data_IF_377294830472
#
_entry.id   IF_377294830472
#
_cell.length_a   1.000
_cell.length_b   1.000
_cell.length_c   1.000
_cell.angle_alpha   90.00
_cell.angle_beta   90.00
_cell.angle_gamma   90.00
#
_symmetry.space_group_name_H-M   'P 1'
#
loop_
_entity.id
_entity.type
_entity.pdbx_description
1 polymer ?
#
# COMPACT_ATOMS: atom_id res chain seq x y z
N UNK A 1 -30.74 -40.28 31.77
CA UNK A 1 -29.47 -41.39 31.59
C UNK A 1 -28.43 -41.08 30.24
N UNK A 2 -27.74 -41.03 30.46
CA UNK A 2 -26.30 -41.39 29.39
C UNK A 2 -26.86 -41.09 27.63
N UNK A 3 -26.52 -40.16 27.57
CA UNK A 3 -24.73 -40.49 26.69
C UNK A 3 -24.81 -40.61 24.99
N UNK A 4 -24.28 -40.41 24.05
CA UNK A 4 -22.82 -39.52 23.60
C UNK A 4 -22.90 -39.60 21.99
N UNK A 5 -22.68 -38.28 21.25
CA UNK A 5 -21.95 -37.96 20.46
C UNK A 5 -21.03 -39.12 19.46
N UNK A 6 -20.72 -38.41 18.38
CA UNK A 6 -19.27 -38.69 17.13
C UNK A 6 -18.55 -39.97 16.46
N UNK A 7 -18.09 -40.11 15.77
CA UNK A 7 -17.59 -39.17 13.99
C UNK A 7 -16.75 -40.08 13.27
N UNK A 8 -17.02 -39.90 12.06
CA UNK A 8 -16.12 -40.06 10.87
C UNK A 8 -15.09 -41.67 10.64
N UNK A 9 -15.19 -41.81 9.32
CA UNK A 9 -14.13 -42.43 8.70
C UNK A 9 -14.16 -43.04 7.29
N UNK A 10 -13.99 -42.16 6.19
CA UNK A 10 -13.15 -42.26 4.85
C UNK A 10 -12.12 -41.93 4.11
N UNK A 11 -11.16 -43.11 4.27
CA UNK A 11 -10.24 -42.99 3.43
C UNK A 11 -10.10 -44.24 2.66
N UNK A 12 -9.90 -44.25 0.84
CA UNK A 12 -9.61 -45.46 0.43
C UNK A 12 -8.79 -44.68 -0.70
N UNK A 13 -7.75 -45.28 -1.52
CA UNK A 13 -7.43 -46.55 -1.70
C UNK A 13 -5.77 -46.25 -2.11
N UNK A 14 -4.69 -47.30 -2.32
CA UNK A 14 -3.83 -46.85 -2.67
C UNK A 14 -3.14 -48.41 -2.89
N UNK A 15 -2.80 -48.07 -4.43
CA UNK A 15 -2.16 -49.46 -5.40
C UNK A 15 -3.07 -50.80 -5.26
N UNK A 16 -2.90 -50.91 -6.57
CA UNK A 16 -2.47 -52.29 -7.42
C UNK A 16 -2.31 -51.90 -9.19
N UNK A 17 -1.17 -52.46 -9.80
CA UNK A 17 -1.01 -53.25 -11.06
C UNK A 17 -0.17 -54.01 -11.26
N UNK A 18 0.84 -54.91 -11.09
CA UNK A 18 1.49 -55.61 -11.69
C UNK A 18 1.55 -56.55 -12.91
N UNK A 19 2.56 -56.85 -13.72
CA UNK A 19 2.68 -58.11 -14.07
C UNK A 19 2.90 -57.79 -15.79
N UNK A 20 3.38 -58.29 -16.97
CA UNK A 20 3.79 -59.42 -17.58
C UNK A 20 5.22 -59.15 -18.25
N UNK A 21 5.60 -60.87 -18.06
CA UNK A 21 6.92 -61.36 -17.60
C UNK A 21 8.13 -61.71 -19.06
N UNK A 22 9.33 -61.76 -19.02
CA UNK A 22 9.84 -62.35 -19.29
C UNK A 22 11.36 -62.62 -18.90
N UNK A 23 11.27 -64.18 -18.81
CA UNK A 23 12.78 -64.97 -18.16
C UNK A 23 13.69 -65.23 -19.06
N UNK A 24 15.20 -65.34 -18.54
CA UNK A 24 16.23 -65.93 -18.92
C UNK A 24 17.61 -66.09 -17.72
N UNK A 25 17.75 -67.26 -17.42
CA UNK A 25 18.71 -67.53 -16.59
C UNK A 25 19.84 -68.05 -17.69
N UNK A 26 20.85 -67.76 -17.06
CA UNK A 26 22.06 -69.15 -16.71
C UNK A 26 23.25 -68.41 -16.07
N UNK A 27 24.10 -69.31 -15.64
CA UNK A 27 24.57 -69.76 -13.95
C UNK A 27 26.04 -69.31 -14.24
N UNK A 28 26.46 -69.32 -12.33
CA UNK A 28 27.77 -68.99 -12.02
C UNK A 28 29.17 -69.12 -13.10
N UNK A 29 30.45 -68.46 -12.46
CA UNK A 29 31.71 -68.46 -12.52
C UNK A 29 32.93 -67.51 -11.89
N UNK A 30 33.49 -68.20 -10.98
CA UNK A 30 34.39 -67.33 -10.71
C UNK A 30 35.33 -66.24 -10.95
N UNK A 31 35.57 -65.31 -9.95
CA UNK A 31 37.07 -64.62 -9.88
C UNK A 31 37.76 -64.03 -11.61
N UNK A 32 38.62 -62.91 -11.61
CA UNK A 32 39.47 -62.32 -11.40
C UNK A 32 39.24 -60.75 -12.16
N UNK A 33 41.00 -60.12 -11.24
CA UNK A 33 40.84 -58.74 -11.19
C UNK A 33 40.98 -57.94 -12.29
N UNK A 34 41.16 -56.79 -12.29
CA UNK A 34 41.77 -55.84 -13.12
C UNK A 34 41.58 -54.93 -14.29
N UNK A 35 41.89 -53.50 -14.14
CA UNK A 35 41.62 -52.52 -15.39
C UNK A 35 40.65 -52.24 -16.01
N UNK A 36 39.84 -51.01 -15.22
CA UNK A 36 39.10 -49.83 -15.85
C UNK A 36 38.96 -49.15 -14.88
N UNK A 37 39.35 -48.83 -14.08
CA UNK A 37 39.21 -47.66 -12.66
C UNK A 37 39.91 -46.62 -12.44
N UNK A 38 40.21 -45.89 -14.01
CA UNK A 38 40.55 -44.47 -13.60
C UNK A 38 40.67 -43.40 -14.67
N UNK A 39 39.94 -43.06 -15.24
CA UNK A 39 39.09 -42.34 -15.97
C UNK A 39 37.85 -41.12 -16.14
N UNK A 40 36.64 -41.48 -15.29
CA UNK A 40 35.53 -41.72 -15.36
C UNK A 40 35.02 -41.11 -14.06
N UNK A 41 35.43 -41.24 -12.72
CA UNK A 41 35.50 -40.89 -11.88
C UNK A 41 35.77 -39.56 -11.34
N UNK A 42 36.47 -38.77 -12.25
CA UNK A 42 37.42 -37.27 -12.00
C UNK A 42 36.30 -36.42 -12.62
N UNK A 43 35.65 -37.02 -13.70
CA UNK A 43 34.99 -35.59 -14.54
C UNK A 43 34.00 -35.18 -14.08
N UNK A 44 33.22 -36.03 -13.28
CA UNK A 44 31.79 -36.23 -12.71
C UNK A 44 32.16 -35.81 -11.16
N UNK A 45 32.92 -35.47 -10.55
CA UNK A 45 33.58 -34.41 -9.55
C UNK A 45 33.92 -32.78 -9.70
N UNK A 46 33.98 -32.46 -11.04
CA UNK A 46 34.65 -31.31 -11.87
C UNK A 46 32.85 -30.57 -12.16
N UNK A 47 31.87 -31.37 -12.37
CA UNK A 47 30.71 -30.30 -12.73
C UNK A 47 29.69 -30.44 -11.46
N UNK A 48 29.79 -30.62 -10.63
CA UNK A 48 28.85 -30.35 -9.13
C UNK A 48 29.24 -29.28 -8.10
N UNK A 49 30.36 -28.60 -8.72
CA UNK A 49 30.90 -27.45 -7.76
C UNK A 49 30.61 -26.08 -8.81
N UNK A 50 29.19 -26.09 -9.21
CA UNK A 50 29.21 -24.38 -10.12
C UNK A 50 27.61 -23.98 -9.97
N UNK A 51 26.76 -24.07 -9.25
CA UNK A 51 25.35 -23.94 -8.75
C UNK A 51 25.32 -23.54 -7.10
N UNK A 52 26.92 -23.32 -6.62
CA UNK A 52 26.73 -22.06 -5.69
C UNK A 52 26.06 -21.00 -6.04
N UNK A 53 24.72 -20.69 -6.01
CA UNK A 53 24.31 -18.95 -6.22
C UNK A 53 25.14 -18.35 -5.70
N UNK A 54 26.15 -16.96 -6.61
CA UNK A 54 26.88 -16.72 -6.21
C UNK A 54 25.93 -15.85 -5.26
N UNK A 55 26.31 -15.64 -3.46
CA UNK A 55 25.80 -14.63 -2.70
C UNK A 55 26.10 -12.88 -3.49
N UNK A 56 24.81 -12.59 -3.43
CA UNK A 56 24.83 -11.69 -4.22
C UNK A 56 25.87 -10.16 -3.80
N UNK A 57 26.79 -9.85 -4.41
CA UNK A 57 27.70 -9.15 -4.39
C UNK A 57 27.52 -7.97 -3.58
N UNK A 58 28.63 -7.82 -2.29
CA UNK A 58 28.50 -7.15 -1.08
C UNK A 58 29.44 -5.90 -1.22
N UNK A 59 29.37 -5.07 -1.15
CA UNK A 59 30.54 -3.74 -1.17
C UNK A 59 29.96 -2.51 0.14
N UNK A 60 31.24 -2.15 1.21
CA UNK A 60 30.99 -0.90 1.83
C UNK A 60 31.02 0.11 1.46
N UNK A 61 30.16 1.02 1.46
CA UNK A 61 30.45 2.17 1.34
C UNK A 61 31.67 3.14 1.71
N UNK A 62 32.09 2.23 2.83
CA UNK A 62 33.18 3.08 3.37
C UNK A 62 34.84 2.55 3.02
N UNK A 63 34.85 1.75 2.15
CA UNK A 63 35.53 1.28 1.19
C UNK A 63 35.77 2.16 0.18
N UNK A 64 34.73 3.14 -0.33
CA UNK A 64 35.05 4.18 -0.89
C UNK A 64 35.31 4.96 0.01
N UNK A 65 35.43 5.69 0.76
CA UNK A 65 35.71 6.68 1.38
C UNK A 65 34.48 7.45 2.38
N UNK A 66 33.37 6.68 2.51
CA UNK A 66 32.50 7.01 3.06
C UNK A 66 32.77 7.02 4.50
N UNK A 67 31.98 8.45 5.04
CA UNK A 67 33.10 8.24 6.70
C UNK A 67 31.87 8.08 7.65
N UNK A 68 30.67 9.05 7.35
CA UNK A 68 28.78 8.47 8.04
C UNK A 68 29.10 9.63 9.38
N UNK A 69 30.21 10.12 9.50
CA UNK A 69 30.27 11.52 10.50
C UNK A 69 29.68 12.06 11.35
N UNK A 70 28.43 12.35 10.02
CA UNK A 70 27.63 13.38 9.95
C UNK A 70 28.33 14.96 9.77
N UNK A 71 29.20 15.11 9.21
CA UNK A 71 29.50 16.21 8.61
C UNK A 71 30.39 16.30 7.45
N UNK A 72 30.77 15.43 7.40
CA UNK A 72 31.93 14.85 5.94
C UNK A 72 30.74 14.74 4.59
N UNK A 73 30.39 15.44 3.50
CA UNK A 73 29.78 14.97 2.29
C UNK A 73 30.32 13.77 1.71
N UNK A 74 29.52 12.58 2.07
CA UNK A 74 29.52 11.46 1.50
C UNK A 74 29.24 10.93 0.19
N UNK A 75 28.55 12.12 -0.57
CA UNK A 75 28.00 11.90 -1.51
C UNK A 75 28.92 11.21 -2.40
N UNK A 76 29.68 11.60 -2.90
CA UNK A 76 30.82 10.61 -4.00
C UNK A 76 30.95 9.60 -3.81
N UNK A 77 31.56 8.87 -2.01
CA UNK A 77 31.75 8.08 -1.88
C UNK A 77 30.65 7.07 -2.26
N UNK A 78 29.41 7.23 -1.46
CA UNK A 78 28.33 6.64 -1.60
C UNK A 78 27.58 6.27 -3.32
N UNK A 79 27.91 7.17 -4.16
CA UNK A 79 27.98 6.66 -5.54
C UNK A 79 28.82 5.57 -6.10
N UNK A 80 30.11 6.22 -6.03
CA UNK A 80 31.36 5.42 -6.32
C UNK A 80 30.84 3.53 -5.78
N UNK A 81 30.47 3.54 -4.70
CA UNK A 81 30.37 2.23 -3.95
C UNK A 81 28.90 1.63 -5.10
N UNK A 82 28.01 2.33 -5.39
CA UNK A 82 26.46 2.31 -6.27
C UNK A 82 27.75 1.93 -7.93
N UNK A 83 28.13 2.76 -8.13
CA UNK A 83 28.14 2.12 -9.75
C UNK A 83 29.11 1.42 -9.43
N UNK A 84 30.43 0.92 -8.73
CA UNK A 84 30.77 -0.40 -8.82
C UNK A 84 30.05 -1.80 -9.40
N UNK A 85 28.86 -1.35 -8.48
CA UNK A 85 27.73 -2.45 -8.71
C UNK A 85 27.05 -2.66 -9.88
N UNK A 86 26.95 -1.81 -10.74
CA UNK A 86 26.62 -1.42 -11.87
C UNK A 86 25.87 -1.95 -13.19
N UNK A 87 26.91 -3.11 -13.28
CA UNK A 87 26.96 -4.04 -14.31
C UNK A 87 26.62 -5.15 -14.07
N UNK A 88 27.14 -5.73 -12.17
CA UNK A 88 26.74 -7.30 -11.55
C UNK A 88 25.63 -7.54 -11.02
N UNK A 89 24.95 -6.10 -10.61
CA UNK A 89 23.87 -5.85 -9.06
C UNK A 89 24.67 -6.41 -7.85
N UNK A 90 23.75 -6.50 -7.26
CA UNK A 90 24.43 -6.64 -5.83
C UNK A 90 23.95 -5.62 -4.37
N UNK A 91 24.57 -5.53 -3.26
CA UNK A 91 24.24 -4.54 -2.19
C UNK A 91 25.43 -4.25 -1.51
N UNK A 92 25.42 -2.45 -1.47
CA UNK A 92 26.27 -1.34 -1.45
C UNK A 92 25.62 -1.30 0.24
N UNK A 93 26.48 -1.70 1.62
CA UNK A 93 26.02 -1.45 3.03
C UNK A 93 26.88 -0.29 3.00
N UNK A 94 25.98 0.55 3.88
CA UNK A 94 25.95 1.61 4.72
C UNK A 94 26.06 1.29 6.02
N UNK A 95 27.46 1.27 6.62
CA UNK A 95 27.14 0.99 8.02
C UNK A 95 26.61 1.92 9.24
N UNK A 96 26.15 1.34 10.46
CA UNK A 96 26.02 2.74 11.04
C UNK A 96 26.77 4.09 11.52
N UNK A 97 26.29 4.89 10.99
CA UNK A 97 26.28 6.17 11.08
C UNK A 97 25.77 7.44 10.39
N UNK A 98 26.01 8.72 10.33
CA UNK A 98 25.37 9.57 9.17
C UNK A 98 25.95 10.57 8.27
N UNK A 99 25.35 10.17 7.16
CA UNK A 99 26.01 10.43 6.02
C UNK A 99 25.21 11.73 5.73
N UNK A 100 25.80 12.75 5.33
CA UNK A 100 25.42 13.77 4.75
C UNK A 100 25.27 13.94 3.28
N UNK A 101 24.73 14.12 2.31
CA UNK A 101 23.97 13.84 1.39
C UNK A 101 23.76 15.38 0.03
N UNK A 102 25.06 15.65 -0.55
CA UNK A 102 24.57 16.73 -1.07
C UNK A 102 23.91 16.94 -2.89
N UNK A 103 23.81 15.92 -3.33
CA UNK A 103 23.27 15.31 -4.37
C UNK A 103 22.56 13.88 -4.22
N UNK A 104 21.22 13.73 -5.16
CA UNK A 104 20.96 12.50 -5.34
C UNK A 104 21.70 11.40 -5.57
N UNK A 105 21.28 10.22 -4.59
CA UNK A 105 22.31 9.37 -5.02
C UNK A 105 21.49 7.65 -6.26
N UNK A 106 22.18 7.95 -7.10
CA UNK A 106 21.24 7.38 -7.96
C UNK A 106 22.12 5.62 -7.82
N UNK A 107 20.77 4.51 -7.30
CA UNK A 107 20.97 3.36 -6.85
C UNK A 107 20.35 2.69 -8.38
N UNK A 108 21.51 1.86 -8.89
CA UNK A 108 21.48 0.98 -10.13
C UNK A 108 20.60 0.13 -10.83
N UNK A 109 20.25 -0.29 -11.80
CA UNK A 109 19.41 -1.95 -11.42
C UNK A 109 20.09 -2.65 -10.86
N UNK A 110 19.10 -3.53 -10.73
CA UNK A 110 19.69 -4.93 -9.44
C UNK A 110 20.45 -4.34 -8.36
N UNK A 111 20.63 -3.43 -8.04
CA UNK A 111 21.72 -2.74 -6.29
C UNK A 111 20.55 -2.25 -5.88
N UNK A 112 21.07 -2.58 -4.50
CA UNK A 112 20.26 -2.31 -3.11
C UNK A 112 21.10 -1.27 -2.46
N UNK A 113 21.06 -0.17 -1.90
CA UNK A 113 21.66 0.49 -0.72
C UNK A 113 20.85 0.01 0.56
N UNK A 114 21.58 -0.63 1.16
CA UNK A 114 21.35 -0.85 2.78
C UNK A 114 22.18 -0.36 3.86
N UNK A 115 21.31 -0.05 4.89
CA UNK A 115 21.97 0.58 6.22
C UNK A 115 21.53 -0.53 7.19
N UNK A 116 22.11 -0.75 8.49
CA UNK A 116 22.12 -1.23 9.38
C UNK A 116 20.96 -1.24 10.49
N UNK A 117 20.06 -0.56 9.80
CA UNK A 117 18.34 -0.86 10.09
C UNK A 117 17.73 0.99 10.96
N UNK A 118 16.78 0.90 10.27
CA UNK A 118 16.28 2.19 10.70
C UNK A 118 14.89 1.94 11.80
N UNK A 119 14.75 2.60 12.55
CA UNK A 119 13.98 2.75 13.83
C UNK A 119 13.26 4.82 14.18
N UNK A 120 12.23 4.52 14.26
CA UNK A 120 11.79 5.77 14.11
C UNK A 120 12.31 6.83 15.33
N UNK A 121 12.90 6.36 16.46
CA UNK A 121 13.64 6.68 17.13
C UNK A 121 14.90 6.35 17.27
N UNK A 122 15.92 6.33 16.52
CA UNK A 122 17.26 6.00 17.10
C UNK A 122 17.42 4.84 15.71
N UNK A 123 17.46 5.12 14.36
CA UNK A 123 18.21 4.89 13.30
C UNK A 123 19.30 4.33 13.58
N UNK A 124 20.08 3.04 13.09
CA UNK A 124 21.63 2.87 13.00
C UNK A 124 21.98 3.67 11.90
N UNK A 125 21.85 3.72 10.84
CA UNK A 125 22.03 4.50 9.48
C UNK A 125 21.10 5.48 8.90
N UNK A 126 21.73 7.13 8.79
CA UNK A 126 20.57 7.78 8.37
C UNK A 126 21.60 8.44 7.03
N UNK A 127 20.86 8.66 6.15
CA UNK A 127 21.06 9.99 4.94
C UNK A 127 20.85 11.12 6.10
N UNK A 128 21.61 12.60 6.10
CA UNK A 128 21.50 13.61 5.96
C UNK A 128 20.58 14.38 4.63
N UNK A 129 19.85 15.20 4.76
CA UNK A 129 19.58 15.86 3.55
C UNK A 129 19.29 17.27 3.50
N UNK A 130 20.71 18.26 4.06
CA UNK A 130 20.19 19.61 4.30
C UNK A 130 19.95 20.51 3.65
N UNK A 131 20.17 20.26 2.27
CA UNK A 131 19.83 21.21 0.83
C UNK A 131 18.03 20.69 0.72
N UNK A 132 17.56 22.05 0.31
CA UNK A 132 16.66 21.93 -1.15
C UNK A 132 17.14 21.73 -2.52
N UNK A 133 16.45 21.08 -3.48
CA UNK A 133 16.63 20.60 -4.78
C UNK A 133 16.70 19.72 -5.51
N UNK A 134 17.08 18.43 -4.89
CA UNK A 134 17.24 17.25 -5.27
C UNK A 134 16.68 16.36 -4.29
N UNK A 135 15.95 14.89 -5.04
CA UNK A 135 15.68 13.64 -4.10
C UNK A 135 17.24 12.51 -3.47
N UNK A 136 16.50 12.69 -2.31
CA UNK A 136 17.47 11.70 -1.70
C UNK A 136 17.98 10.15 -2.41
N UNK A 137 17.09 9.35 -3.29
CA UNK A 137 17.55 8.43 -3.54
C UNK A 137 16.65 7.86 -4.74
N UNK A 138 17.30 7.84 -6.03
CA UNK A 138 16.59 7.47 -7.20
C UNK A 138 16.84 5.95 -7.31
N UNK A 139 16.02 5.48 -7.57
CA UNK A 139 15.66 3.86 -7.79
C UNK A 139 15.68 3.56 -9.28
N UNK A 140 16.65 2.72 -10.17
CA UNK A 140 16.43 2.03 -11.35
C UNK A 140 15.69 0.64 -11.44
N UNK A 141 15.88 0.14 -12.25
CA UNK A 141 14.95 -1.74 -12.65
C UNK A 141 15.44 -2.36 -11.20
N UNK A 142 14.70 -3.07 -10.97
CA UNK A 142 14.57 -3.92 -9.53
C UNK A 142 15.46 -3.43 -9.00
N UNK A 143 16.31 -2.03 -8.34
CA UNK A 143 16.87 -1.80 -7.78
C UNK A 143 16.23 -1.57 -6.22
N UNK A 144 16.69 -1.52 -5.24
CA UNK A 144 16.17 -1.24 -3.71
C UNK A 144 17.05 -0.37 -3.13
N UNK A 145 15.99 0.24 -1.47
CA UNK A 145 16.99 0.73 -0.33
C UNK A 145 15.85 0.46 1.15
N UNK A 146 16.84 -0.01 1.90
CA UNK A 146 16.92 -0.54 2.71
C UNK A 146 17.46 -0.22 3.93
N UNK A 147 17.02 -0.35 5.24
CA UNK A 147 17.01 -0.15 6.60
C UNK A 147 18.00 0.92 6.68
N UNK A 148 17.21 2.22 6.72
CA UNK A 148 18.10 3.40 7.13
C UNK A 148 17.11 4.95 6.75
N UNK A 149 17.13 6.03 7.68
CA UNK A 149 16.43 7.05 8.23
C UNK A 149 17.17 7.90 6.72
N UNK A 150 15.36 8.84 6.46
CA UNK A 150 16.05 9.82 5.47
C UNK A 150 15.87 11.64 6.28
N UNK A 151 16.80 11.68 6.44
CA UNK A 151 16.18 13.42 7.23
C UNK A 151 16.57 14.32 6.63
N UNK A 152 15.51 15.59 7.38
CA UNK A 152 15.32 16.77 6.81
C UNK A 152 15.65 17.89 7.65
N UNK A 153 16.83 18.37 8.26
CA UNK A 153 16.64 18.70 9.46
C UNK A 153 16.62 20.58 8.60
N UNK A 154 16.60 21.07 7.54
CA UNK A 154 16.33 22.38 7.31
C UNK A 154 14.59 22.24 6.93
N UNK A 155 13.95 21.22 7.10
CA UNK A 155 12.51 21.33 7.00
C UNK A 155 11.96 21.08 8.31
N UNK A 156 12.35 21.39 9.01
CA UNK A 156 11.33 20.63 10.58
C UNK A 156 10.53 21.25 10.92
N UNK A 157 10.10 22.25 10.55
CA UNK A 157 9.48 23.51 10.81
C UNK A 157 7.77 23.30 10.42
N UNK A 158 7.17 22.99 11.05
CA UNK A 158 5.56 22.49 10.43
C UNK A 158 4.69 23.51 10.10
N UNK A 159 5.19 24.79 10.73
CA UNK A 159 4.58 25.78 10.23
C UNK A 159 5.08 26.67 8.65
N UNK A 160 6.00 26.26 8.61
CA UNK A 160 6.84 26.84 7.48
C UNK A 160 7.16 26.23 6.81
N UNK A 161 7.36 24.99 6.88
CA UNK A 161 7.55 23.60 5.79
C UNK A 161 7.59 24.04 4.57
N UNK A 162 8.77 23.83 3.58
CA UNK A 162 9.09 24.18 2.08
C UNK A 162 8.42 22.84 1.54
N UNK A 163 8.12 22.88 0.12
CA UNK A 163 8.30 21.89 -1.10
C UNK A 163 9.57 21.61 -0.99
N UNK A 164 10.06 20.22 -1.10
CA UNK A 164 11.23 19.43 -1.44
C UNK A 164 10.79 18.73 -2.65
N UNK A 165 11.99 17.85 -3.38
CA UNK A 165 11.60 17.02 -4.15
C UNK A 165 11.69 15.70 -3.52
N UNK A 166 10.73 14.46 -3.84
CA UNK A 166 10.53 13.53 -3.05
C UNK A 166 12.14 13.03 -2.51
N UNK A 167 11.72 12.35 -1.18
CA UNK A 167 12.66 11.74 -0.82
C UNK A 167 13.49 10.59 -1.72
N UNK A 168 12.55 9.59 -1.86
CA UNK A 168 12.30 8.24 -2.91
C UNK A 168 12.10 8.53 -4.21
N UNK A 169 12.59 8.60 -5.30
CA UNK A 169 11.97 8.77 -7.13
C UNK A 169 12.32 6.90 -7.36
N UNK A 170 11.12 6.63 -7.94
CA UNK A 170 11.37 5.14 -8.32
C UNK A 170 10.91 5.16 -10.43
N UNK A 171 12.30 5.33 -10.08
CA UNK A 171 12.67 5.90 -11.99
C UNK A 171 12.60 4.03 -12.50
N UNK A 172 12.37 2.94 -11.86
CA UNK A 172 12.42 1.99 -12.66
C UNK A 172 11.40 0.80 -11.96
N UNK A 173 10.77 0.00 -12.91
CA UNK A 173 10.27 -1.09 -12.89
C UNK A 173 10.45 -2.18 -11.52
N UNK A 174 9.72 -2.33 -11.06
CA UNK A 174 10.05 -3.51 -9.90
C UNK A 174 10.91 -3.26 -8.44
N UNK A 175 10.78 -1.59 -8.12
CA UNK A 175 11.39 -1.03 -6.99
C UNK A 175 11.08 -1.54 -5.37
N UNK A 176 12.35 -1.85 -5.08
CA UNK A 176 12.52 -2.11 -3.19
C UNK A 176 12.31 -1.00 -2.42
N UNK A 177 11.49 -0.98 -1.52
CA UNK A 177 11.37 0.73 -0.61
C UNK A 177 11.12 0.03 0.97
N UNK A 178 12.30 -0.67 1.69
CA UNK A 178 11.69 -1.51 2.74
C UNK A 178 12.59 -0.89 3.85
N UNK A 179 11.73 -0.93 5.11
CA UNK A 179 12.13 -0.60 6.58
C UNK A 179 13.01 1.11 6.47
N UNK A 180 12.38 1.58 5.83
CA UNK A 180 12.64 3.33 5.91
C UNK A 180 12.37 4.04 7.02
N UNK A 181 12.57 5.27 7.32
CA UNK A 181 12.44 5.94 8.31
C UNK A 181 12.49 7.52 7.71
N UNK A 182 11.26 8.33 7.64
CA UNK A 182 11.36 9.52 6.70
C UNK A 182 11.22 10.63 7.96
N UNK A 183 12.13 11.24 8.43
CA UNK A 183 12.32 12.74 9.03
C UNK A 183 12.26 14.29 8.47
N UNK A 184 11.11 14.35 8.30
CA UNK A 184 10.74 15.88 7.90
C UNK A 184 10.56 16.13 6.34
N UNK A 185 10.27 15.06 5.61
CA UNK A 185 10.46 14.95 4.09
C UNK A 185 9.25 15.78 3.98
N UNK A 186 9.06 16.00 2.47
CA UNK A 186 8.23 16.84 1.97
C UNK A 186 7.48 15.83 1.10
N UNK A 187 7.92 14.99 0.12
CA UNK A 187 7.34 13.44 -0.40
C UNK A 187 8.27 12.53 -0.07
N UNK A 188 7.57 11.44 0.66
CA UNK A 188 8.22 9.76 1.24
C UNK A 188 9.08 9.30 -0.41
N UNK A 189 7.86 8.59 -0.87
CA UNK A 189 8.21 8.01 -2.00
C UNK A 189 6.92 8.38 -2.87
N UNK A 190 7.57 8.57 -4.39
CA UNK A 190 6.93 9.01 -5.65
C UNK A 190 7.38 8.67 -6.70
N UNK A 191 6.77 8.03 -7.77
CA UNK A 191 6.77 8.03 -8.62
C UNK A 191 7.53 9.21 -9.55
N UNK A 192 8.45 9.33 -10.87
CA UNK A 192 8.89 10.88 -11.37
C UNK A 192 7.81 11.79 -11.97
N UNK A 193 8.16 13.10 -11.56
CA UNK A 193 7.44 13.85 -12.13
C UNK A 193 6.94 13.61 -13.67
N UNK A 194 5.57 13.67 -13.95
CA UNK A 194 5.09 13.22 -15.22
C UNK A 194 4.00 11.62 -14.88
N UNK A 195 4.32 11.11 -13.97
CA UNK A 195 3.97 9.38 -13.74
C UNK A 195 5.35 8.67 -14.36
N UNK A 196 5.53 7.25 -14.07
CA UNK A 196 6.10 6.68 -14.30
C UNK A 196 6.19 5.16 -13.94
N UNK A 197 6.20 4.37 -15.16
CA UNK A 197 6.15 2.61 -14.81
C UNK A 197 6.87 2.26 -13.92
N UNK A 198 6.71 2.15 -12.17
CA UNK A 198 7.37 1.46 -10.95
C UNK A 198 6.40 0.24 -10.97
N UNK A 199 5.71 -0.61 -11.65
CA UNK A 199 5.32 -1.60 -11.55
C UNK A 199 6.10 -2.71 -10.63
N UNK A 200 5.18 -3.68 -10.21
CA UNK A 200 5.42 -4.81 -9.62
C UNK A 200 6.32 -4.54 -8.11
N UNK A 201 6.33 -3.38 -7.66
CA UNK A 201 7.47 -2.46 -6.47
C UNK A 201 6.77 -3.12 -5.09
N UNK A 202 7.37 -3.29 -4.16
CA UNK A 202 7.60 -4.31 -2.90
C UNK A 202 7.96 -2.38 -2.05
N UNK A 203 6.96 -2.56 -1.53
CA UNK A 203 7.29 -0.98 -0.40
C UNK A 203 6.40 -1.79 1.20
N UNK A 204 7.38 -1.20 1.79
CA UNK A 204 7.13 -2.35 3.40
C UNK A 204 7.85 -1.63 4.76
N UNK A 205 7.25 -1.75 5.57
CA UNK A 205 7.65 -1.37 6.79
C UNK A 205 8.67 0.09 6.66
N UNK A 206 7.79 1.09 6.02
CA UNK A 206 7.87 2.13 5.75
C UNK A 206 7.24 3.37 6.94
N UNK A 207 8.07 3.93 7.94
CA UNK A 207 7.50 4.62 8.81
C UNK A 207 8.13 6.28 8.92
N UNK A 208 7.17 7.08 9.68
CA UNK A 208 7.76 8.52 10.15
C UNK A 208 6.74 9.51 9.39
N UNK A 209 7.41 10.83 9.25
CA UNK A 209 7.02 11.99 9.44
C UNK A 209 7.22 12.93 7.87
N UNK A 210 6.56 12.68 6.93
CA UNK A 210 6.38 13.58 6.03
C UNK A 210 4.92 14.67 6.22
N UNK A 211 5.46 15.97 5.26
CA UNK A 211 4.56 16.95 5.55
C UNK A 211 3.39 17.12 4.34
N UNK A 212 3.34 16.63 3.23
CA UNK A 212 2.43 16.68 1.99
C UNK A 212 2.47 15.30 1.89
N UNK A 213 2.97 14.73 1.26
CA UNK A 213 2.39 13.07 0.64
C UNK A 213 3.53 12.08 0.87
N UNK A 214 2.67 10.95 1.48
CA UNK A 214 3.69 9.70 2.19
C UNK A 214 4.26 8.98 0.97
N UNK A 215 3.23 8.45 -0.39
CA UNK A 215 3.57 8.11 -0.74
C UNK A 215 2.38 8.12 -2.00
N UNK A 216 3.05 8.96 -3.64
CA UNK A 216 2.79 9.15 -4.51
C UNK A 216 2.74 8.36 -5.83
N UNK A 217 1.93 7.22 -6.59
CA UNK A 217 2.25 6.50 -7.32
C UNK A 217 1.58 7.03 -8.61
N UNK A 218 1.76 7.44 -9.78
CA UNK A 218 1.14 7.46 -10.84
C UNK A 218 2.04 6.91 -11.92
N UNK A 219 1.02 6.36 -12.70
CA UNK A 219 1.62 5.48 -14.76
C UNK A 219 2.60 4.12 -13.97
N UNK A 220 1.73 3.77 -13.26
CA UNK A 220 2.71 2.43 -12.82
C UNK A 220 1.59 1.00 -13.66
N UNK A 221 2.00 0.33 -14.78
CA UNK A 221 2.04 -1.10 -14.28
C UNK A 221 2.39 -1.89 -13.99
N UNK A 222 1.26 -3.34 -13.83
CA UNK A 222 1.10 -4.43 -12.71
C UNK A 222 1.18 -3.58 -11.52
N UNK A 223 1.20 -4.73 -10.70
CA UNK A 223 0.56 -4.77 -9.22
C UNK A 223 1.50 -4.28 -8.12
N UNK A 224 1.02 -3.36 -7.51
CA UNK A 224 2.49 -2.71 -6.19
C UNK A 224 1.96 -3.49 -4.89
N UNK A 225 2.77 -3.74 -3.93
CA UNK A 225 2.94 -3.92 -2.74
C UNK A 225 3.13 -3.26 -1.73
N UNK A 226 1.52 -2.82 -1.09
CA UNK A 226 2.31 -1.79 -0.06
C UNK A 226 1.57 -2.32 1.32
N UNK A 227 2.84 -2.68 2.32
CA UNK A 227 2.72 -3.25 3.35
C UNK A 227 3.20 -2.93 4.84
N UNK A 228 2.21 -2.39 5.93
CA UNK A 228 2.86 -2.20 7.03
C UNK A 228 3.64 -0.62 7.00
N UNK A 229 2.94 0.44 6.16
CA UNK A 229 2.98 1.62 5.99
C UNK A 229 2.67 2.45 6.79
N UNK A 230 3.18 3.43 7.46
CA UNK A 230 2.86 4.31 8.79
C UNK A 230 2.98 5.52 9.11
N UNK A 231 1.92 6.55 9.00
CA UNK A 231 2.47 7.87 8.64
C UNK A 231 2.01 8.41 10.22
N UNK A 232 2.87 9.16 11.03
CA UNK A 232 3.31 9.58 11.92
C UNK A 232 2.72 11.23 12.06
N UNK A 233 2.68 11.94 12.89
CA UNK A 233 3.31 13.84 13.46
C UNK A 233 4.48 13.54 13.72
N UNK A 234 5.09 14.38 13.30
CA UNK A 234 6.64 14.96 13.82
C UNK A 234 6.54 16.06 13.17
N UNK A 235 8.32 16.62 13.40
CA UNK A 235 8.71 18.03 13.17
C UNK A 235 8.40 18.90 14.44
N UNK A 236 8.79 20.07 13.69
CA UNK A 236 8.80 21.21 15.61
C UNK A 236 7.47 22.35 14.83
N UNK A 237 7.01 22.75 16.42
CA UNK A 237 6.32 23.83 15.96
C UNK A 237 4.94 23.56 16.53
N UNK A 238 3.89 24.61 16.52
CA UNK A 238 2.25 24.45 17.15
C UNK A 238 1.66 23.88 16.03
N UNK A 239 1.31 22.59 16.68
CA UNK A 239 0.27 21.37 15.84
C UNK A 239 -0.82 21.97 14.87
N UNK A 240 -1.48 23.08 15.95
CA UNK A 240 -2.77 23.85 15.35
C UNK A 240 -2.72 24.60 14.09
N UNK A 241 -1.23 25.40 14.01
CA UNK A 241 -0.89 26.08 12.84
C UNK A 241 -0.02 24.94 11.22
N UNK A 242 0.21 23.90 11.76
CA UNK A 242 0.91 23.33 10.79
C UNK A 242 0.09 22.63 9.82
N UNK A 243 1.05 22.79 8.53
CA UNK A 243 0.93 22.28 7.22
C UNK A 243 0.10 20.89 6.71
N UNK A 244 0.78 20.16 7.89
CA UNK A 244 0.30 18.92 7.31
C UNK A 244 -1.29 18.33 7.60
N UNK A 245 -1.75 18.78 9.19
CA UNK A 245 -2.92 18.41 8.96
C UNK A 245 -4.23 18.85 8.37
N UNK A 246 -3.48 20.45 7.57
CA UNK A 246 -4.76 20.94 6.33
C UNK A 246 -4.64 20.17 5.10
N UNK A 247 -3.03 19.76 4.85
CA UNK A 247 -2.67 19.41 3.71
C UNK A 247 -2.46 17.92 2.93
N UNK A 248 -2.01 17.20 4.15
CA UNK A 248 -0.79 15.81 3.86
C UNK A 248 -1.99 14.53 3.76
N UNK A 249 -1.70 14.22 2.52
CA UNK A 249 -2.06 13.22 1.85
C UNK A 249 -1.36 11.94 2.20
N UNK A 250 -1.32 10.77 2.47
CA UNK A 250 -0.88 9.14 3.23
C UNK A 250 -0.50 8.76 2.02
N UNK A 251 -1.33 8.47 0.65
CA UNK A 251 -1.25 7.66 0.15
C UNK A 251 -2.02 8.26 -1.01
N UNK A 252 -1.71 8.32 -2.29
CA UNK A 252 -1.99 9.20 -3.00
C UNK A 252 -1.79 8.58 -4.44
N UNK A 253 -2.53 8.46 -5.89
CA UNK A 253 -2.67 7.50 -6.82
C UNK A 253 -3.05 8.13 -7.85
N UNK A 254 -2.63 8.46 -8.88
CA UNK A 254 -3.20 8.80 -10.87
C UNK A 254 -3.61 7.37 -10.87
N UNK A 255 -3.14 7.17 -12.02
CA UNK A 255 -3.05 5.98 -12.55
C UNK A 255 -2.55 4.61 -12.37
N UNK A 256 -3.14 3.68 -11.23
CA UNK A 256 -2.08 2.42 -11.11
C UNK A 256 -2.85 1.32 -11.71
N UNK A 257 -2.51 0.03 -12.61
CA UNK A 257 -2.90 -1.00 -13.02
C UNK A 257 -3.73 -1.77 -11.59
N UNK A 258 -3.09 -1.55 -10.21
CA UNK A 258 -3.59 -2.60 -8.89
C UNK A 258 -2.65 -1.77 -7.67
N UNK A 259 -3.26 -1.94 -6.56
CA UNK A 259 -2.72 -1.94 -5.52
C UNK A 259 -3.02 -3.07 -4.62
N UNK A 260 -1.86 -3.53 -3.70
CA UNK A 260 -2.21 -4.76 -2.93
C UNK A 260 -1.61 -4.03 -1.28
N UNK A 261 -2.20 -3.89 -0.36
CA UNK A 261 -2.39 -2.58 0.37
C UNK A 261 -2.48 -3.26 1.78
N UNK A 262 -1.99 -3.25 2.95
CA UNK A 262 -2.14 -4.38 4.10
C UNK A 262 -1.57 -3.49 5.58
N UNK A 263 -2.46 -3.42 6.63
CA UNK A 263 -1.57 -3.19 7.91
C UNK A 263 -0.92 -1.56 7.89
N UNK A 264 -1.56 -0.87 7.34
CA UNK A 264 -1.05 0.60 6.47
C UNK A 264 -1.66 1.57 7.82
N UNK A 265 -1.12 2.43 8.32
CA UNK A 265 -1.43 3.70 9.39
C UNK A 265 -1.12 5.22 8.73
N UNK A 266 -1.85 5.96 9.15
CA UNK A 266 -1.89 7.53 9.22
C UNK A 266 -2.58 7.90 9.98
N UNK A 267 -2.03 9.09 11.21
CA UNK A 267 -2.69 9.93 12.08
C UNK A 267 -2.46 11.00 11.81
N UNK A 268 -3.45 12.49 12.06
CA UNK A 268 -3.08 13.51 12.15
C UNK A 268 -3.38 14.10 10.76
N UNK A 269 -3.34 13.59 9.91
CA UNK A 269 -2.91 14.54 8.17
C UNK A 269 -4.88 14.76 7.84
N UNK A 270 -4.60 15.51 6.37
CA UNK A 270 -6.27 15.84 5.68
C UNK A 270 -6.53 13.93 5.40
N UNK A 271 -6.13 13.22 4.45
CA UNK A 271 -6.72 12.17 3.97
C UNK A 271 -5.97 11.08 3.94
N UNK A 272 -6.01 10.37 4.38
CA UNK A 272 -5.40 8.48 4.65
C UNK A 272 -5.21 8.04 3.15
N UNK A 273 -6.28 7.98 2.62
CA UNK A 273 -6.25 7.21 1.04
C UNK A 273 -7.06 7.54 -0.12
N UNK A 274 -6.07 8.68 -1.41
CA UNK A 274 -6.86 9.28 -2.28
C UNK A 274 -6.37 8.86 -3.30
N UNK A 275 -7.58 7.99 -4.08
CA UNK A 275 -7.47 7.84 -5.89
C UNK A 275 -7.63 9.23 -6.23
N UNK A 276 -7.51 9.59 -7.33
CA UNK A 276 -7.45 11.01 -7.98
C UNK A 276 -8.25 10.89 -9.10
N UNK A 277 -8.74 11.90 -9.70
CA UNK A 277 -9.75 11.96 -11.07
C UNK A 277 -8.65 12.17 -11.83
N UNK A 278 -7.62 12.74 -11.79
CA UNK A 278 -6.41 12.59 -13.00
C UNK A 278 -4.96 11.91 -12.83
N UNK A 279 -4.71 11.24 -13.53
CA UNK A 279 -3.10 11.07 -13.68
C UNK A 279 -2.18 12.44 -14.18
N UNK A 280 -1.11 12.00 -13.55
CA UNK A 280 0.15 12.78 -14.11
C UNK A 280 0.84 12.33 -15.52
N UNK A 281 1.02 13.02 -16.08
CA UNK A 281 2.00 13.04 -17.94
C UNK A 281 2.66 13.91 -17.60
N UNK A 282 3.63 13.37 -18.90
CA UNK A 282 5.09 13.90 -19.07
C UNK A 282 4.88 15.12 -19.24
N UNK A 283 3.59 15.56 -20.66
CA UNK A 283 3.29 17.10 -20.69
C UNK A 283 2.60 18.11 -19.54
N UNK A 284 2.25 17.33 -18.72
CA UNK A 284 1.05 17.63 -17.53
C UNK A 284 -0.02 18.13 -18.03
N UNK A 285 -0.70 17.92 -18.95
CA UNK A 285 -2.07 17.93 -19.62
C UNK A 285 -2.71 17.02 -18.56
N UNK A 286 -4.11 17.45 -18.06
CA UNK A 286 -4.90 16.71 -17.72
C UNK A 286 -5.61 15.50 -18.35
N UNK A 287 -5.37 14.09 -17.60
CA UNK A 287 -5.69 12.89 -18.48
C UNK A 287 -6.35 12.39 -17.41
N UNK A 288 -7.43 11.42 -17.60
CA UNK A 288 -8.62 10.58 -16.62
C UNK A 288 -7.79 9.60 -15.67
N UNK A 289 -7.83 9.57 -14.43
CA UNK A 289 -6.97 8.34 -14.05
C UNK A 289 -8.03 7.13 -14.20
N UNK A 290 -7.51 5.94 -14.77
CA UNK A 290 -7.97 4.35 -14.43
C UNK A 290 -7.10 3.87 -14.05
N UNK A 291 -7.40 3.01 -12.84
CA UNK A 291 -6.98 1.78 -12.15
C UNK A 291 -7.91 0.60 -11.93
N UNK A 292 -7.08 -0.53 -12.45
CA UNK A 292 -8.00 -1.62 -12.42
C UNK A 292 -8.86 -2.10 -11.07
N UNK A 293 -7.85 -2.23 -9.62
CA UNK A 293 -7.94 -2.50 -8.46
C UNK A 293 -7.28 -2.28 -7.35
N UNK A 294 -7.69 -1.79 -6.47
CA UNK A 294 -7.51 -1.25 -4.84
C UNK A 294 -7.85 -2.49 -4.05
N UNK A 295 -6.84 -3.30 -3.46
CA UNK A 295 -7.01 -4.65 -2.32
C UNK A 295 -6.63 -4.12 -1.27
N UNK A 296 -7.63 -3.15 -0.22
CA UNK A 296 -7.07 -2.77 1.19
C UNK A 296 -7.39 -3.61 1.99
N UNK A 297 -6.85 -3.65 3.17
CA UNK A 297 -7.24 -4.21 4.28
C UNK A 297 -6.13 -3.99 5.24
N UNK A 298 -7.35 -4.42 6.81
CA UNK A 298 -6.34 -3.74 7.85
C UNK A 298 -5.85 -2.48 8.08
N UNK A 299 -6.19 -1.56 7.68
CA UNK A 299 -5.70 -0.24 7.90
C UNK A 299 -6.29 0.30 9.19
N UNK A 300 -5.54 1.47 9.51
CA UNK A 300 -6.07 2.05 10.99
C UNK A 300 -5.85 3.66 10.68
N UNK A 301 -6.74 4.48 11.05
CA UNK A 301 -6.78 6.10 10.75
C UNK A 301 -7.27 6.67 11.49
N UNK A 302 -6.01 7.80 11.83
CA UNK A 302 -6.95 8.39 13.24
C UNK A 302 -6.30 10.31 12.84
N UNK A 303 -7.72 10.79 13.41
CA UNK A 303 -7.94 11.98 13.12
C UNK A 303 -7.35 13.00 12.16
N UNK A 304 -7.91 12.32 11.06
CA UNK A 304 -7.92 13.26 9.70
C UNK A 304 -9.73 13.77 9.53
N UNK A 305 -9.38 14.11 8.08
CA UNK A 305 -10.42 14.93 7.30
C UNK A 305 -11.37 13.78 6.38
N UNK A 306 -10.80 12.91 5.90
CA UNK A 306 -10.94 12.00 5.09
C UNK A 306 -9.97 10.84 5.62
N UNK A 307 -10.64 9.87 5.31
CA UNK A 307 -10.45 8.33 5.77
C UNK A 307 -9.84 7.97 4.18
N UNK A 308 -10.93 7.44 3.47
CA UNK A 308 -10.68 7.10 1.71
C UNK A 308 -11.26 8.02 1.07
N UNK A 309 -11.04 8.15 0.10
CA UNK A 309 -11.46 9.06 -1.38
C UNK A 309 -11.03 8.16 -2.51
N UNK A 310 -12.09 7.91 -3.19
CA UNK A 310 -12.17 7.27 -4.55
C UNK A 310 -12.71 8.70 -5.56
N UNK A 311 -12.34 9.03 -6.71
CA UNK A 311 -12.76 10.20 -7.97
C UNK A 311 -12.44 9.73 -8.90
N UNK A 312 -11.22 8.76 -9.60
CA UNK A 312 -10.84 8.73 -10.95
C UNK A 312 -11.97 7.15 -11.65
N UNK A 313 -11.76 6.71 -12.62
CA UNK A 313 -12.12 5.21 -12.84
C UNK A 313 -10.96 4.24 -12.10
N UNK A 314 -12.01 3.49 -11.01
CA UNK A 314 -11.67 2.69 -10.17
C UNK A 314 -12.68 1.59 -10.05
N UNK A 315 -11.80 0.60 -9.45
CA UNK A 315 -12.55 -0.84 -8.68
C UNK A 315 -11.65 -0.90 -7.36
N UNK A 316 -12.48 -1.34 -6.49
CA UNK A 316 -11.80 -1.62 -4.92
C UNK A 316 -12.39 -2.43 -4.11
N UNK A 317 -11.45 -3.34 -3.00
CA UNK A 317 -11.81 -3.46 -1.91
C UNK A 317 -11.68 -3.43 -1.01
N UNK A 318 -11.94 -2.71 -0.16
CA UNK A 318 -11.92 -2.02 1.06
C UNK A 318 -12.82 -2.98 2.35
N UNK A 319 -11.81 -3.17 3.38
CA UNK A 319 -11.82 -4.31 4.53
C UNK A 319 -11.58 -4.38 5.44
N UNK A 320 -12.06 -4.53 7.12
CA UNK A 320 -11.70 -4.71 7.62
C UNK A 320 -11.04 -3.30 8.13
N UNK A 321 -10.64 -2.07 8.51
CA UNK A 321 -10.09 -0.90 8.18
C UNK A 321 -11.18 -0.11 9.61
N UNK A 322 -10.39 0.69 10.20
CA UNK A 322 -10.70 1.31 11.33
C UNK A 322 -10.35 3.11 11.30
N UNK A 323 -11.95 4.23 11.11
CA UNK A 323 -11.26 5.19 10.72
C UNK A 323 -11.76 6.22 11.83
N UNK A 324 -10.69 6.92 12.49
CA UNK A 324 -11.40 7.89 13.09
C UNK A 324 -11.67 9.77 12.65
N UNK A 325 -12.14 10.01 12.36
CA UNK A 325 -12.77 11.17 11.60
C UNK A 325 -12.81 12.43 12.48
N UNK A 326 -12.18 13.40 11.88
CA UNK A 326 -12.90 15.02 12.47
C UNK A 326 -14.48 15.46 12.32
N UNK A 327 -14.46 16.72 12.69
CA UNK A 327 -16.26 17.04 12.54
C UNK A 327 -15.98 17.40 11.32
N UNK A 328 -17.28 17.46 10.51
CA UNK A 328 -17.24 17.55 8.97
C UNK A 328 -16.66 16.07 8.14
N UNK A 329 -15.88 15.85 8.75
CA UNK A 329 -15.21 14.89 7.59
C UNK A 329 -15.64 13.73 7.41
N UNK A 330 -15.22 12.92 6.52
CA UNK A 330 -15.99 11.74 5.72
C UNK A 330 -15.30 10.84 6.07
N UNK A 331 -15.60 9.62 6.49
CA UNK A 331 -14.97 7.95 6.89
C UNK A 331 -14.24 7.63 5.40
N UNK A 332 -15.47 6.88 4.14
CA UNK A 332 -15.02 6.72 3.21
C UNK A 332 -16.03 7.75 1.95
N UNK A 333 -15.22 8.63 1.61
CA UNK A 333 -15.95 9.05 0.09
C UNK A 333 -16.02 8.41 -1.77
N UNK A 334 -17.07 7.86 -2.00
CA UNK A 334 -16.64 7.17 -2.83
C UNK A 334 -17.90 7.81 -4.16
N UNK A 335 -17.11 9.47 -4.89
CA UNK A 335 -16.93 10.36 -6.00
C UNK A 335 -16.68 9.91 -7.02
N UNK A 336 -16.30 8.65 -7.97
CA UNK A 336 -15.80 8.20 -9.19
C UNK A 336 -16.44 8.70 -10.36
N UNK A 337 -15.63 8.98 -11.44
CA UNK A 337 -15.98 8.89 -12.77
C UNK A 337 -16.99 8.20 -13.02
N UNK A 338 -16.26 6.50 -12.63
CA UNK A 338 -17.20 5.29 -12.94
C UNK A 338 -16.45 4.51 -11.90
N UNK A 339 -17.33 3.39 -11.62
CA UNK A 339 -16.72 2.13 -10.55
C UNK A 339 -16.61 0.79 -12.13
N UNK A 340 -15.18 0.22 -11.73
CA UNK A 340 -15.34 -0.70 -12.40
C UNK A 340 -14.71 -2.05 -11.82
N UNK A 341 -14.62 -2.97 -12.42
CA UNK A 341 -13.72 -4.06 -11.51
C UNK A 341 -14.58 -5.06 -10.19
N UNK A 342 -15.95 -4.05 -9.77
CA UNK A 342 -16.24 -4.43 -8.64
C UNK A 342 -15.44 -3.80 -7.80
N UNK A 343 -16.83 -2.82 -6.53
CA UNK A 343 -16.14 -2.18 -5.61
C UNK A 343 -17.19 -2.39 -4.54
N UNK A 344 -16.32 -2.97 -3.39
CA UNK A 344 -16.92 -3.45 -2.24
C UNK A 344 -16.39 -2.78 -0.70
N UNK A 345 -17.22 -2.11 0.21
CA UNK A 345 -16.69 -1.89 1.43
C UNK A 345 -17.43 -2.88 2.44
N UNK A 346 -16.52 -3.49 3.33
CA UNK A 346 -16.80 -4.66 4.08
C UNK A 346 -16.14 -4.78 5.41
N UNK A 347 -16.29 -4.78 6.42
CA UNK A 347 -16.06 -4.88 7.77
C UNK A 347 -15.21 -3.70 8.31
N UNK A 348 -15.74 -2.62 7.97
CA UNK A 348 -15.51 -1.05 8.09
C UNK A 348 -15.64 -0.77 9.01
N UNK A 349 -15.05 0.36 10.40
CA UNK A 349 -15.70 0.92 11.43
C UNK A 349 -14.85 2.33 11.10
N UNK A 350 -16.15 3.43 11.22
CA UNK A 350 -16.14 4.57 10.62
C UNK A 350 -16.76 5.49 12.35
N UNK A 351 -15.91 5.91 13.13
CA UNK A 351 -16.78 6.82 13.88
C UNK A 351 -15.55 8.56 13.94
N UNK A 352 -16.09 9.01 14.66
CA UNK A 352 -15.76 10.52 15.32
C UNK A 352 -15.21 11.12 16.67
N UNK A 353 -15.37 11.86 17.07
CA UNK A 353 -14.43 12.48 18.56
C UNK A 353 -15.85 12.96 19.18
N UNK A 354 -16.97 11.94 18.70
CA UNK A 354 -18.73 12.37 19.38
C UNK A 354 -18.75 13.70 18.35
N UNK A 355 -18.52 13.84 17.65
CA UNK A 355 -18.97 14.87 16.47
C UNK A 355 -19.10 15.00 15.12
N UNK A 356 -20.72 15.03 14.52
CA UNK A 356 -20.87 14.92 13.20
C UNK A 356 -20.32 14.61 12.03
N UNK A 357 -20.09 13.64 11.59
CA UNK A 357 -19.64 12.91 9.92
C UNK A 357 -20.44 13.03 9.34
N UNK A 358 -19.96 12.67 7.68
CA UNK A 358 -20.74 11.66 7.35
C UNK A 358 -19.67 10.42 6.82
N UNK A 359 -20.26 9.23 7.54
CA UNK A 359 -19.84 7.81 7.55
C UNK A 359 -19.10 7.26 6.20
N UNK A 360 -20.28 6.56 5.65
CA UNK A 360 -19.70 6.47 3.99
C UNK A 360 -21.03 7.58 2.94
N UNK A 361 -20.25 7.78 1.85
CA UNK A 361 -20.74 8.54 1.02
C UNK A 361 -20.60 7.95 -0.41
N UNK A 362 -21.49 7.77 -1.12
CA UNK A 362 -21.54 7.10 -2.53
C UNK A 362 -22.42 8.08 -3.98
N UNK A 363 -21.78 8.35 -4.49
CA UNK A 363 -22.15 9.21 -5.89
C UNK A 363 -21.32 9.14 -7.07
N UNK A 364 -21.56 8.78 -8.33
CA UNK A 364 -20.84 7.97 -9.37
C UNK A 364 -21.62 9.75 -10.22
N UNK A 365 -20.09 10.15 -11.20
CA UNK A 365 -20.72 11.17 -11.96
C UNK A 365 -20.86 10.53 -13.27
N UNK A 366 -20.27 9.18 -13.70
CA UNK A 366 -20.53 8.79 -15.21
C UNK A 366 -20.73 7.55 -14.82
N UNK A 367 -21.78 6.94 -14.49
CA UNK A 367 -21.88 5.73 -14.10
C UNK A 367 -21.97 4.55 -15.34
N UNK A 368 -21.28 3.73 -15.62
CA UNK A 368 -20.89 2.33 -16.15
C UNK A 368 -21.99 1.49 -15.89
N UNK A 369 -22.24 0.34 -17.35
CA UNK A 369 -22.99 -0.32 -17.51
C UNK A 369 -22.92 -1.58 -16.55
N UNK A 370 -21.76 -1.38 -15.93
CA UNK A 370 -21.01 -2.69 -15.24
C UNK A 370 -20.85 -2.29 -13.28
N UNK A 371 -21.12 -0.51 -13.29
CA UNK A 371 -20.80 -0.23 -12.27
C UNK A 371 -21.97 -0.94 -10.89
N UNK A 372 -20.77 -1.44 -10.10
CA UNK A 372 -21.42 -1.45 -8.95
C UNK A 372 -21.13 -1.60 -7.62
N UNK A 373 -21.27 -1.08 -5.98
CA UNK A 373 -21.19 -0.95 -4.96
C UNK A 373 -21.55 -1.66 -3.85
N UNK A 374 -20.87 -2.26 -3.19
CA UNK A 374 -21.70 -3.26 -2.31
C UNK A 374 -21.21 -2.67 -0.71
N UNK A 375 -21.95 -2.59 0.47
CA UNK A 375 -21.18 -2.19 1.36
C UNK A 375 -22.07 -2.64 2.22
N UNK A 376 -21.14 -3.62 3.32
CA UNK A 376 -21.87 -4.94 4.08
C UNK A 376 -20.69 -5.31 5.57
N UNK A 377 -21.58 -5.14 6.80
CA UNK A 377 -20.87 -5.67 8.34
C UNK A 377 -19.96 -4.28 8.01
N UNK A 378 -20.31 -3.30 7.88
CA UNK A 378 -19.67 -2.00 8.23
C UNK A 378 -20.73 -1.06 9.48
N UNK A 379 -19.92 -0.67 10.28
CA UNK A 379 -20.45 0.12 11.33
C UNK A 379 -19.93 1.65 11.05
N UNK A 380 -21.23 2.41 11.31
CA UNK A 380 -20.50 4.15 11.60
C UNK A 380 -21.43 4.75 13.05
N UNK A 381 -20.70 5.62 13.58
CA UNK A 381 -20.83 6.36 14.81
C UNK A 381 -21.17 7.39 14.10
N UNK A 382 -22.39 8.46 15.13
CA UNK A 382 -22.29 9.86 14.99
C UNK A 382 -22.58 10.56 13.31
N UNK A 383 -23.42 9.69 12.82
CA UNK A 383 -23.56 9.55 11.15
C UNK A 383 -24.55 10.74 11.43
N UNK A 384 -23.77 11.82 10.29
CA UNK A 384 -24.80 13.00 9.76
C UNK A 384 -24.50 13.34 8.43
N UNK A 385 -25.18 11.92 6.85
CA UNK A 385 -25.50 10.66 7.49
C UNK A 385 -24.84 9.50 8.02
N UNK A 386 -25.25 8.64 8.45
CA UNK A 386 -24.30 7.57 8.22
C UNK A 386 -23.87 6.32 6.91
N UNK A 387 -25.04 6.86 6.33
CA UNK A 387 -24.61 6.29 4.49
C UNK A 387 -25.22 7.79 3.54
N UNK A 388 -24.39 8.45 2.88
CA UNK A 388 -24.87 9.01 1.86
C UNK A 388 -25.25 8.65 0.66
N UNK A 389 -26.08 8.29 0.21
CA UNK A 389 -26.44 7.54 -1.09
C UNK A 389 -27.00 8.73 -2.59
N UNK A 390 -25.67 9.79 -2.86
CA UNK A 390 -26.46 10.75 -3.74
C UNK A 390 -26.89 10.44 -4.51
N UNK A 391 -27.19 11.90 -5.84
CA UNK A 391 -27.94 11.52 -6.87
C UNK A 391 -27.41 10.83 -7.80
N UNK A 392 -26.08 10.21 -7.97
CA UNK A 392 -25.44 9.37 -8.86
C UNK A 392 -25.51 8.33 -8.44
N UNK A 393 -25.60 7.31 -7.27
CA UNK A 393 -26.07 6.38 -6.24
C UNK A 393 -26.74 5.55 -7.42
N UNK A 394 -25.94 4.31 -7.86
CA UNK A 394 -26.33 3.63 -8.99
C UNK A 394 -26.10 2.05 -8.61
N UNK A 395 -26.84 1.11 -8.44
CA UNK A 395 -26.73 -0.55 -8.40
C UNK A 395 -25.50 -0.02 -6.95
N UNK A 396 -25.79 -0.15 -6.14
CA UNK A 396 -26.08 -0.40 -4.80
C UNK A 396 -26.63 -1.66 -4.33
N UNK A 397 -25.73 -2.62 -2.96
CA UNK A 397 -26.11 -3.32 -2.12
C UNK A 397 -25.64 -2.47 -1.03
N UNK A 398 -26.36 -2.48 0.10
CA UNK A 398 -26.45 -2.34 1.31
C UNK A 398 -26.85 -2.97 2.58
N UNK A 399 -26.13 -3.82 3.26
CA UNK A 399 -26.95 -4.69 4.03
C UNK A 399 -26.03 -5.27 5.04
N UNK A 400 -26.75 -5.85 5.86
CA UNK A 400 -25.76 -6.28 7.65
C UNK A 400 -24.83 -4.71 8.20
N UNK A 401 -24.89 -3.84 7.79
CA UNK A 401 -24.37 -2.44 8.32
C UNK A 401 -24.88 -2.33 9.97
N UNK A 402 -24.52 -1.52 10.98
CA UNK A 402 -24.65 -0.97 11.74
C UNK A 402 -24.36 0.47 11.68
N UNK A 403 -25.51 1.02 11.21
CA UNK A 403 -25.34 2.76 11.39
C UNK A 403 -26.21 3.51 12.21
N UNK A 404 -25.43 4.21 12.96
CA UNK A 404 -25.57 4.78 14.20
C UNK A 404 -25.52 6.57 13.84
N UNK A 405 -26.87 6.81 13.83
CA UNK A 405 -26.82 8.68 13.50
C UNK A 405 -26.67 9.35 14.64
N UNK A 406 -26.21 10.87 13.83
CA UNK A 406 -26.04 12.06 14.80
C UNK A 406 -27.90 12.46 15.12
N UNK A 407 -27.80 13.08 16.57
CA UNK A 407 -29.33 13.57 16.72
C UNK A 407 -29.85 14.69 15.48
N UNK A 408 -31.77 14.52 15.03
CA UNK A 408 -32.00 14.70 14.47
C UNK A 408 -31.72 14.55 12.72
N UNK A 409 -30.63 13.70 12.26
CA UNK A 409 -30.22 13.33 11.07
C UNK A 409 -30.78 11.85 10.87
N UNK A 410 -30.99 11.39 9.72
CA UNK A 410 -30.91 9.67 9.20
C UNK A 410 -29.34 9.14 9.42
N UNK A 411 -29.75 8.01 9.69
CA UNK A 411 -29.08 6.82 9.54
C UNK A 411 -28.68 6.52 8.08
N UNK A 412 -29.55 6.21 7.12
CA UNK A 412 -29.44 6.34 5.95
C UNK A 412 -29.73 7.35 5.11
N UNK A 413 -29.43 8.25 4.37
CA UNK A 413 -30.15 9.15 3.62
C UNK A 413 -30.03 8.82 1.73
N UNK A 414 -30.97 8.84 1.04
CA UNK A 414 -31.19 8.68 -0.65
C UNK A 414 -31.97 9.66 -1.04
N UNK A 415 -30.97 10.37 -1.66
CA UNK A 415 -31.07 11.22 -2.77
C UNK A 415 -31.72 10.85 -4.04
N UNK A 416 -32.93 12.32 -4.52
CA UNK A 416 -33.16 12.21 -5.97
C UNK A 416 -31.96 12.07 -6.96
N UNK A 417 -32.26 10.66 -7.89
CA UNK A 417 -31.28 9.97 -8.96
C UNK A 417 -31.42 9.13 -8.69
N UNK A 418 -31.20 9.08 -6.75
CA UNK A 418 -30.31 7.53 -6.96
C UNK A 418 -31.29 6.29 -7.25
N UNK A 419 -30.85 5.01 -8.09
CA UNK A 419 -31.98 4.14 -8.43
C UNK A 419 -30.89 2.89 -8.71
N UNK A 420 -31.68 1.83 -8.52
CA UNK A 420 -31.16 0.30 -8.56
C UNK A 420 -30.67 0.21 -7.47
N UNK A 421 -31.35 0.01 -6.31
CA UNK A 421 -30.54 -0.11 -4.96
C UNK A 421 -31.11 -1.00 -3.99
N UNK A 422 -30.39 -1.74 -3.20
CA UNK A 422 -30.70 -2.65 -2.72
C UNK A 422 -30.44 -2.84 -0.87
N UNK A 423 -31.20 -2.40 -0.12
CA UNK A 423 -31.12 -1.75 1.04
C UNK A 423 -31.53 -2.58 2.47
N UNK A 424 -30.62 -3.60 2.50
CA UNK A 424 -31.57 -5.04 3.09
C UNK A 424 -31.02 -5.46 5.32
N UNK A 425 -31.29 -5.92 5.31
CA UNK A 425 -30.72 -6.71 6.96
C UNK A 425 -29.70 -5.51 7.67
N UNK A 426 -30.33 -4.04 7.82
CA UNK A 426 -28.91 -3.48 8.64
C UNK A 426 -29.66 -2.90 9.86
N UNK A 427 -28.84 -2.80 10.65
CA UNK A 427 -29.55 -2.28 12.07
C UNK A 427 -29.55 -0.60 12.09
N UNK A 428 -30.05 0.01 12.31
CA UNK A 428 -30.46 1.69 12.27
C UNK A 428 -30.70 2.16 13.27
N UNK A 429 -29.95 3.07 14.27
CA UNK A 429 -30.23 4.24 15.52
C UNK A 429 -30.22 5.41 14.95
N UNK A 430 -31.28 5.95 14.81
CA UNK A 430 -31.85 6.75 14.10
C UNK A 430 -33.04 7.51 14.85
N UNK A 431 -33.83 8.94 14.84
CA UNK A 431 -35.04 9.37 14.72
C UNK A 431 -35.84 9.53 12.97
N UNK A 432 -34.78 8.95 12.18
CA UNK A 432 -35.63 9.03 11.26
C UNK A 432 -34.28 7.83 10.46
N UNK A 433 -34.76 6.51 10.48
CA UNK A 433 -33.83 5.61 9.98
C UNK A 433 -33.08 5.74 8.76
N UNK A 434 -34.25 5.78 7.55
CA UNK A 434 -33.84 5.93 6.22
C UNK A 434 -34.99 7.27 5.48
N UNK A 435 -34.25 8.50 5.16
CA UNK A 435 -34.65 9.44 4.62
C UNK A 435 -34.57 9.59 2.88
N UNK A 436 -35.71 8.91 2.39
CA UNK A 436 -35.98 8.60 1.14
C UNK A 436 -36.53 9.40 0.30
N UNK A 437 -35.21 9.87 -0.48
CA UNK A 437 -36.04 11.12 -1.45
C UNK A 437 -35.60 10.65 -3.23
N UNK A 438 -35.58 9.28 -2.97
CA UNK A 438 -35.28 8.95 -4.60
C UNK A 438 -36.36 9.54 -5.71
N UNK A 439 -37.25 9.72 -5.38
CA UNK A 439 -38.21 9.65 -6.13
C UNK A 439 -39.16 8.50 -6.73
N UNK A 440 -40.44 8.57 -7.54
CA UNK A 440 -41.60 7.63 -7.61
C UNK A 440 -41.06 6.17 -8.74
N UNK A 441 -39.92 6.77 -9.62
CA UNK A 441 -39.61 6.20 -10.58
C UNK A 441 -38.15 5.45 -10.39
N UNK A 442 -37.74 5.70 -8.79
CA UNK A 442 -36.42 4.61 -8.48
C UNK A 442 -36.43 3.37 -8.13
N UNK A 443 -35.93 2.64 -8.82
CA UNK A 443 -36.43 1.23 -8.35
C UNK A 443 -35.46 1.17 -7.49
N UNK A 444 -36.05 0.10 -6.49
CA UNK A 444 -35.38 -0.29 -4.53
C UNK A 444 -36.15 -1.13 -3.97
N UNK A 445 -35.19 -2.04 -3.51
CA UNK A 445 -35.64 -2.66 -2.53
C UNK A 445 -35.09 -2.78 -1.21
N UNK A 446 -36.26 -2.24 -0.45
CA UNK A 446 -35.61 -1.75 1.30
C UNK A 446 -36.34 -2.88 1.58
N UNK A 447 -35.74 -3.71 2.50
CA UNK A 447 -36.19 -4.67 3.61
C UNK A 447 -35.66 -5.37 4.47
N UNK A 448 -36.48 -5.95 5.60
CA UNK A 448 -35.34 -6.36 6.58
C UNK A 448 -34.64 -5.41 8.07
N UNK A 449 -34.50 -4.28 7.49
CA UNK A 449 -33.59 -3.68 8.45
C UNK A 449 -34.82 -3.19 9.67
N UNK A 450 -33.67 -3.62 11.01
CA UNK A 450 -34.33 -3.20 12.32
C UNK A 450 -33.88 -1.77 12.98
N UNK A 451 -34.88 -1.60 13.30
CA UNK A 451 -34.33 -0.06 14.26
C UNK A 451 -34.07 -0.24 15.70
N UNK A 452 -33.17 0.36 15.77
CA UNK A 452 -32.79 0.28 17.25
C UNK A 452 -32.78 1.77 18.23
N UNK A 453 -33.93 1.95 19.10
CA UNK A 453 -34.38 2.52 19.86
C UNK A 453 -33.47 3.52 20.98
#
# INVERSE_FOLDING_TARGET
MASSHLVTRRNAEYNARRDCTSRTVIHTGGKTLARLALTSTILLLLVVAAACADAPKSVSAAAFGAKGDGVTDDTAAIQKALDSLARTGGVVHLPAGRYVIAAELNVPGSVTLMGEGARWENSATGLIVPNNGYSAVRLGHGSGVKGLAISYPNNADIETAKPYPPAIVLAGINPCVENIVFDCAWTGVSTPPGGGNAGQGMFRDLTGFVHSVGMHLSGCRDVNRILDVHWFVGGTGDASKSYYRKNRVGFEFGDVDGVLMDRCFMIGGKTFFHQLPTKDTPDGKPAPAHSLGFHISHCWIEDVNYGFVFEGMCGFVLSSSNILVRENGVGVKVVPNSLFYNAAIDGVQVRSFGKPIVGIEYNTLKPHGRNRLSVADCQVTDGSPALLLGPGAVRANIHDNHFQAAPGRPAIQIDKGANLLVVTNNVLSAQEPIADNSGDGAIKNVSGNIVEK
#
